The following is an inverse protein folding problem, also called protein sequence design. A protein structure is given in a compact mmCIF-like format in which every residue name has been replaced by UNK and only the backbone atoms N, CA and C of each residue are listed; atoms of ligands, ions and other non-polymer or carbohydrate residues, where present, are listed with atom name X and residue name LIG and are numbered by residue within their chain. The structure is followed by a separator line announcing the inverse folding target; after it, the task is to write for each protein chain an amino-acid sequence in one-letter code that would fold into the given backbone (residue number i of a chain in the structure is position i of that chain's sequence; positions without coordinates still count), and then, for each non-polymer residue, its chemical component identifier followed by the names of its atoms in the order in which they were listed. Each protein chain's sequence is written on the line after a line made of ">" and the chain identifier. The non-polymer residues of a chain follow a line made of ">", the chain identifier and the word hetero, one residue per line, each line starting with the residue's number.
data_IF_494440282915
#
_entry.id   IF_494440282915
#
_cell.length_a   1.000
_cell.length_b   1.000
_cell.length_c   1.000
_cell.angle_alpha   90.00
_cell.angle_beta   90.00
_cell.angle_gamma   90.00
#
_symmetry.space_group_name_H-M   'P 1'
#
loop_
_entity.id
_entity.type
_entity.pdbx_description
1 polymer ?
#
# COMPACT_ATOMS: atom_id res chain seq x y z
N UNK A 1 0.48 -43.46 -18.08
CA UNK A 1 0.13 -42.68 -18.09
C UNK A 1 1.49 -41.03 -17.80
N UNK A 2 1.95 -40.62 -16.82
CA UNK A 2 2.93 -39.96 -16.55
C UNK A 2 4.33 -40.15 -16.71
N UNK A 3 4.44 -41.87 -17.00
CA UNK A 3 5.88 -41.64 -17.62
C UNK A 3 6.14 -40.87 -18.79
N UNK A 4 4.83 -41.13 -19.44
CA UNK A 4 5.26 -40.63 -20.74
C UNK A 4 5.31 -38.57 -21.12
N UNK A 5 4.44 -38.36 -19.87
CA UNK A 5 4.64 -36.43 -19.07
C UNK A 5 5.94 -36.23 -18.61
N UNK A 6 7.18 -37.30 -18.23
CA UNK A 6 8.04 -37.01 -17.64
C UNK A 6 9.18 -36.61 -18.79
N UNK A 7 10.01 -35.67 -18.49
CA UNK A 7 10.94 -34.86 -19.54
C UNK A 7 12.17 -36.36 -19.49
N UNK A 8 12.61 -36.03 -20.41
CA UNK A 8 14.42 -36.74 -20.77
C UNK A 8 15.55 -35.35 -20.07
N UNK A 9 16.22 -36.20 -19.51
CA UNK A 9 17.30 -35.33 -18.68
C UNK A 9 17.63 -33.98 -19.72
N UNK A 10 17.66 -33.14 -19.28
CA UNK A 10 18.53 -31.83 -20.38
C UNK A 10 17.95 -31.58 -21.05
N UNK A 11 16.46 -31.97 -21.68
CA UNK A 11 15.11 -31.22 -22.93
C UNK A 11 14.81 -30.13 -22.25
N UNK A 12 14.21 -29.57 -22.67
CA UNK A 12 13.47 -28.11 -22.42
C UNK A 12 12.14 -28.81 -22.29
N UNK A 13 11.38 -28.29 -20.66
CA UNK A 13 10.16 -28.61 -20.88
C UNK A 13 8.92 -28.04 -21.72
N UNK A 14 8.00 -28.79 -22.18
CA UNK A 14 6.63 -28.35 -22.26
C UNK A 14 5.60 -27.87 -21.04
N UNK A 15 4.58 -27.45 -21.31
CA UNK A 15 3.47 -26.58 -20.42
C UNK A 15 3.08 -27.94 -19.84
N UNK A 16 2.91 -29.48 -20.35
CA UNK A 16 2.32 -30.43 -20.12
C UNK A 16 3.40 -30.91 -18.96
N UNK A 17 4.62 -31.05 -19.63
CA UNK A 17 5.86 -31.21 -18.85
C UNK A 17 5.74 -30.89 -17.28
N UNK A 18 5.82 -29.43 -17.28
CA UNK A 18 6.33 -28.37 -16.27
C UNK A 18 5.46 -28.53 -15.35
N UNK A 19 3.50 -28.30 -15.78
CA UNK A 19 2.69 -28.64 -14.99
C UNK A 19 2.60 -30.29 -14.25
N UNK A 20 2.95 -30.97 -14.61
CA UNK A 20 3.47 -32.60 -14.14
C UNK A 20 4.76 -32.43 -13.03
N UNK A 21 5.43 -31.68 -13.74
CA UNK A 21 6.57 -31.70 -12.42
C UNK A 21 6.24 -30.44 -11.23
N UNK A 22 5.72 -29.55 -11.57
CA UNK A 22 5.14 -28.50 -10.35
C UNK A 22 3.94 -29.84 -9.54
N UNK A 23 2.82 -30.07 -10.18
CA UNK A 23 2.17 -30.73 -9.57
C UNK A 23 3.14 -32.13 -8.58
N UNK A 24 3.80 -32.98 -8.81
CA UNK A 24 4.90 -33.96 -8.63
C UNK A 24 5.84 -33.30 -7.20
N UNK A 25 5.92 -31.80 -7.63
CA UNK A 25 6.76 -31.14 -6.43
C UNK A 25 6.08 -30.83 -5.17
N UNK A 26 4.87 -30.00 -5.36
CA UNK A 26 3.93 -29.65 -4.54
C UNK A 26 3.27 -31.05 -3.87
N UNK A 27 3.21 -32.19 -4.50
CA UNK A 27 2.57 -33.83 -3.40
C UNK A 27 3.89 -34.17 -3.04
N UNK A 28 5.08 -34.06 -3.44
CA UNK A 28 6.60 -34.38 -3.18
C UNK A 28 6.31 -33.88 -1.57
N UNK A 29 6.19 -32.44 -1.37
CA UNK A 29 6.40 -31.73 0.13
C UNK A 29 4.93 -31.79 0.67
N UNK A 30 4.18 -32.17 0.25
CA UNK A 30 2.71 -32.33 1.08
C UNK A 30 3.13 -33.18 2.41
N UNK A 31 3.95 -33.84 2.41
CA UNK A 31 4.23 -34.75 3.37
C UNK A 31 4.76 -33.49 5.14
N UNK A 32 3.79 -34.57 5.81
CA UNK A 32 4.02 -33.05 7.46
C UNK A 32 5.30 -33.32 7.70
N UNK A 33 5.44 -32.07 7.94
CA UNK A 33 6.10 -31.42 9.11
C UNK A 33 7.74 -30.78 7.92
N UNK A 34 7.70 -31.05 6.98
CA UNK A 34 8.77 -30.81 5.62
C UNK A 34 8.49 -29.59 4.90
N UNK A 35 7.38 -29.07 4.84
CA UNK A 35 7.06 -27.89 3.43
C UNK A 35 6.57 -26.62 4.06
N UNK A 36 6.75 -25.30 3.68
CA UNK A 36 6.93 -24.34 3.87
C UNK A 36 5.25 -23.56 4.31
N UNK A 37 4.52 -23.31 5.00
CA UNK A 37 3.28 -23.06 5.61
C UNK A 37 2.61 -22.60 4.22
N UNK A 38 3.03 -21.93 3.32
CA UNK A 38 2.68 -21.19 1.92
C UNK A 38 2.52 -22.39 0.77
N UNK A 39 2.69 -23.33 0.97
CA UNK A 39 2.82 -24.94 0.01
C UNK A 39 1.38 -25.67 0.55
N UNK A 40 0.64 -25.05 1.82
CA UNK A 40 -0.74 -25.73 2.01
C UNK A 40 -1.76 -24.39 1.65
N UNK A 41 -1.76 -23.08 1.71
CA UNK A 41 -2.69 -22.03 1.64
C UNK A 41 -3.22 -21.91 0.33
N UNK A 42 -2.63 -22.80 -0.73
CA UNK A 42 -3.89 -23.05 -1.82
C UNK A 42 -3.25 -22.23 -3.34
N UNK A 43 -2.33 -23.63 -3.83
CA UNK A 43 -1.65 -23.17 -5.15
C UNK A 43 -2.70 -23.20 -6.15
N UNK A 44 -2.25 -22.43 -6.94
CA UNK A 44 -3.24 -22.40 -8.18
C UNK A 44 -2.25 -23.27 -9.75
N UNK A 45 -3.15 -23.39 -10.69
CA UNK A 45 -2.58 -23.84 -11.95
C UNK A 45 -1.37 -23.42 -12.69
N UNK A 46 -1.66 -22.08 -12.10
CA UNK A 46 -0.30 -21.30 -12.98
C UNK A 46 0.72 -21.19 -11.76
N UNK A 47 0.78 -21.07 -10.66
CA UNK A 47 1.92 -21.37 -9.37
C UNK A 47 2.47 -22.70 -9.75
N UNK A 48 1.69 -24.12 -9.81
CA UNK A 48 2.26 -25.15 -10.42
C UNK A 48 2.98 -25.33 -11.76
N UNK A 49 2.41 -24.44 -12.67
CA UNK A 49 3.46 -24.19 -14.28
C UNK A 49 4.28 -23.93 -13.96
N UNK A 50 4.29 -22.57 -12.98
CA UNK A 50 6.00 -21.58 -12.66
C UNK A 50 6.46 -22.37 -12.19
N UNK A 51 6.34 -23.39 -10.84
CA UNK A 51 7.11 -23.97 -9.97
C UNK A 51 7.96 -24.95 -10.97
N UNK A 52 7.07 -25.78 -11.91
CA UNK A 52 7.38 -26.72 -13.29
C UNK A 52 8.83 -26.34 -14.12
N UNK A 53 8.11 -24.72 -14.01
CA UNK A 53 9.74 -24.09 -14.94
C UNK A 53 10.94 -23.65 -14.43
N UNK A 54 10.75 -23.63 -12.85
CA UNK A 54 11.48 -22.83 -12.22
C UNK A 54 12.86 -24.33 -12.24
N UNK A 55 12.13 -25.88 -11.70
CA UNK A 55 12.30 -27.10 -11.40
C UNK A 55 12.87 -26.88 -10.39
N UNK A 56 13.84 -27.39 -9.76
CA UNK A 56 14.41 -27.72 -8.10
C UNK A 56 14.34 -26.20 -7.56
N UNK A 57 14.45 -25.20 -7.96
CA UNK A 57 14.94 -24.05 -7.31
C UNK A 57 13.36 -23.35 -6.66
N UNK A 58 12.64 -23.92 -6.42
CA UNK A 58 11.80 -23.51 -5.79
C UNK A 58 11.63 -23.40 -4.57
N UNK A 59 12.91 -24.07 -4.13
CA UNK A 59 13.38 -23.86 -1.99
C UNK A 59 13.48 -21.98 -1.83
N UNK A 60 12.92 -21.28 -2.43
CA UNK A 60 12.61 -19.54 -2.78
C UNK A 60 11.75 -19.67 -1.66
N UNK A 61 11.72 -18.08 -0.41
CA UNK A 61 10.34 -17.90 -0.01
C UNK A 61 9.58 -17.56 -0.62
N UNK A 62 8.42 -17.56 0.09
CA UNK A 62 7.01 -17.10 -0.38
C UNK A 62 6.87 -16.11 -1.25
N UNK A 63 7.73 -15.04 -0.92
CA UNK A 63 7.66 -14.04 -1.51
C UNK A 63 8.75 -13.70 -2.51
N UNK A 64 9.61 -14.26 -2.28
CA UNK A 64 10.22 -14.88 -3.91
C UNK A 64 9.77 -15.58 -5.06
N UNK A 65 8.95 -16.82 -4.94
CA UNK A 65 8.24 -17.65 -5.95
C UNK A 65 7.35 -16.81 -6.23
N UNK A 66 6.46 -15.41 -5.21
CA UNK A 66 5.68 -14.65 -5.75
C UNK A 66 6.02 -13.96 -6.86
N UNK A 67 6.96 -13.20 -6.62
CA UNK A 67 7.42 -11.99 -7.16
C UNK A 67 8.36 -12.77 -8.77
N UNK A 68 8.55 -14.07 -8.52
CA UNK A 68 9.24 -14.79 -9.64
C UNK A 68 8.10 -15.12 -10.95
N UNK A 69 6.91 -15.58 -10.21
CA UNK A 69 5.49 -15.97 -10.59
C UNK A 69 4.93 -14.81 -11.29
N UNK A 70 5.10 -13.35 -10.75
CA UNK A 70 4.54 -12.27 -11.64
C UNK A 70 5.03 -11.71 -12.69
N UNK A 71 6.27 -11.98 -12.13
CA UNK A 71 7.48 -11.56 -13.25
C UNK A 71 7.27 -12.33 -14.80
N UNK A 72 7.15 -13.17 -14.16
CA UNK A 72 6.96 -14.61 -15.59
C UNK A 72 5.68 -14.26 -15.77
N UNK A 73 4.73 -13.86 -15.26
CA UNK A 73 3.03 -14.25 -16.28
C UNK A 73 3.39 -12.48 -16.75
N UNK A 74 4.07 -11.64 -16.70
CA UNK A 74 4.09 -10.64 -16.99
C UNK A 74 4.60 -10.52 -18.69
N UNK A 75 5.60 -11.68 -18.18
CA UNK A 75 6.62 -11.62 -19.45
C UNK A 75 5.50 -12.65 -20.57
N UNK A 76 5.33 -13.84 -20.10
CA UNK A 76 4.95 -14.84 -21.01
C UNK A 76 3.42 -14.60 -21.59
N UNK A 77 2.80 -13.19 -20.82
CA UNK A 77 0.62 -12.59 -21.82
C UNK A 77 1.45 -11.57 -23.11
N UNK A 78 2.76 -11.24 -22.81
CA UNK A 78 3.07 -10.92 -23.98
C UNK A 78 3.45 -11.58 -25.12
N UNK A 79 3.77 -13.15 -24.99
CA UNK A 79 4.70 -13.66 -25.71
C UNK A 79 3.80 -14.69 -26.62
N UNK A 80 3.96 -14.69 -27.61
CA UNK A 80 3.54 -16.01 -28.87
C UNK A 80 3.10 -17.04 -27.89
N UNK A 81 4.11 -17.76 -27.20
CA UNK A 81 3.89 -18.76 -26.19
C UNK A 81 2.56 -18.87 -25.31
N UNK A 82 2.08 -17.28 -25.23
CA UNK A 82 0.58 -17.33 -24.48
C UNK A 82 -0.82 -18.04 -24.81
N UNK A 83 -0.22 -18.35 -26.03
CA UNK A 83 -1.28 -19.49 -26.92
C UNK A 83 -1.62 -20.98 -26.43
N UNK A 84 -0.37 -21.32 -25.93
CA UNK A 84 -0.19 -23.15 -24.96
C UNK A 84 -0.68 -22.45 -23.47
N UNK A 85 -0.40 -21.41 -22.95
CA UNK A 85 -0.98 -21.54 -21.57
C UNK A 85 -2.43 -21.17 -21.64
N UNK A 86 -3.07 -20.56 -22.37
CA UNK A 86 -4.52 -20.48 -22.78
C UNK A 86 -5.27 -21.43 -23.11
N UNK A 87 -4.73 -21.82 -23.76
CA UNK A 87 -5.24 -23.65 -24.56
C UNK A 87 -5.24 -24.59 -22.94
N UNK A 88 -4.16 -24.88 -22.42
CA UNK A 88 -4.16 -25.60 -20.96
C UNK A 88 -4.92 -25.05 -20.00
N UNK A 89 -5.54 -23.89 -19.85
CA UNK A 89 -6.79 -23.25 -19.02
C UNK A 89 -7.63 -23.43 -19.68
N UNK A 90 -8.12 -23.23 -20.82
CA UNK A 90 -9.49 -23.50 -21.60
C UNK A 90 -10.04 -25.18 -21.56
N UNK A 91 -8.61 -26.08 -21.47
CA UNK A 91 -8.92 -27.38 -21.19
C UNK A 91 -9.07 -27.84 -19.70
N UNK A 92 -8.46 -27.02 -18.89
CA UNK A 92 -8.73 -27.20 -17.04
C UNK A 92 -9.99 -27.04 -17.35
N UNK A 93 -10.58 -25.48 -17.83
CA UNK A 93 -12.16 -24.97 -17.00
C UNK A 93 -12.72 -26.10 -17.77
N UNK A 94 -12.58 -26.27 -18.81
CA UNK A 94 -13.69 -27.81 -19.52
C UNK A 94 -13.71 -29.15 -18.65
N UNK A 95 -12.39 -29.58 -18.54
CA UNK A 95 -12.28 -31.08 -17.39
C UNK A 95 -12.73 -30.89 -16.05
N UNK A 96 -12.25 -29.24 -15.50
CA UNK A 96 -13.86 -28.94 -14.15
C UNK A 96 -14.91 -29.00 -14.08
N UNK A 97 -15.84 -28.22 -15.57
CA UNK A 97 -16.94 -28.87 -15.51
C UNK A 97 -17.53 -30.01 -15.59
N UNK A 98 -16.46 -30.84 -16.76
CA UNK A 98 -17.04 -32.28 -16.85
C UNK A 98 -17.28 -33.02 -15.64
N UNK A 99 -16.24 -32.59 -14.67
CA UNK A 99 -16.06 -33.58 -13.64
C UNK A 99 -17.05 -32.63 -11.91
N UNK A 100 -17.91 -31.74 -12.50
CA UNK A 100 -18.49 -30.94 -11.34
C UNK A 100 -17.38 -30.67 -10.23
N UNK A 101 -16.19 -30.38 -10.56
CA UNK A 101 -15.34 -29.92 -9.27
C UNK A 101 -14.67 -28.99 -9.58
N UNK A 102 -14.01 -28.35 -8.10
CA UNK A 102 -13.05 -26.88 -8.57
C UNK A 102 -11.81 -27.42 -9.06
N UNK A 103 -11.76 -26.12 -9.84
CA UNK A 103 -10.09 -26.45 -10.72
C UNK A 103 -8.75 -26.58 -10.13
N UNK A 104 -8.80 -26.41 -9.06
CA UNK A 104 -7.90 -26.70 -7.58
C UNK A 104 -8.11 -28.41 -7.78
N UNK A 105 -9.06 -29.20 -7.54
CA UNK A 105 -9.38 -30.24 -7.01
C UNK A 105 -8.25 -31.22 -7.98
N UNK A 106 -7.58 -32.34 -7.31
CA UNK A 106 -6.52 -32.87 -7.24
C UNK A 106 -7.00 -33.88 -8.57
N UNK A 107 -7.84 -34.54 -8.72
CA UNK A 107 -8.95 -34.99 -9.66
C UNK A 107 -8.80 -33.98 -10.97
N UNK A 108 -9.09 -33.02 -10.99
CA UNK A 108 -9.44 -32.11 -12.52
C UNK A 108 -8.37 -31.81 -12.51
N UNK A 109 -6.40 -31.41 -11.67
CA UNK A 109 -5.27 -31.33 -11.99
C UNK A 109 -4.60 -32.73 -12.45
N UNK A 110 -5.17 -33.82 -12.47
CA UNK A 110 -4.78 -35.22 -13.02
C UNK A 110 -4.90 -35.28 -14.16
N UNK A 111 -6.18 -34.90 -14.58
CA UNK A 111 -7.19 -35.56 -15.60
C UNK A 111 -6.75 -34.45 -16.61
N UNK A 112 -6.54 -33.13 -16.36
CA UNK A 112 -5.56 -32.02 -17.39
C UNK A 112 -4.43 -32.34 -17.52
N UNK A 113 -3.56 -32.76 -16.68
CA UNK A 113 -1.94 -33.55 -17.20
C UNK A 113 -2.06 -34.64 -18.35
N UNK A 114 -2.76 -35.47 -18.08
CA UNK A 114 -3.14 -36.52 -18.84
C UNK A 114 -4.26 -36.26 -19.93
N UNK A 115 -4.73 -35.66 -20.02
CA UNK A 115 -4.96 -34.98 -21.34
C UNK A 115 -4.71 -33.62 -21.98
N UNK A 116 -3.42 -33.17 -21.54
CA UNK A 116 -2.86 -32.02 -22.21
C UNK A 116 -1.90 -32.84 -23.41
N UNK A 117 -1.23 -34.21 -22.74
CA UNK A 117 -0.49 -35.05 -23.94
C UNK A 117 -0.57 -34.86 -25.60
N UNK A 118 -2.04 -34.67 -25.57
CA UNK A 118 -2.89 -34.68 -27.13
C UNK A 118 -3.15 -32.99 -27.53
N UNK A 119 -2.83 -32.06 -26.82
CA UNK A 119 -3.14 -30.26 -26.67
C UNK A 119 -1.54 -30.19 -27.52
N UNK A 120 -1.60 -30.45 -28.91
CA UNK A 120 -0.21 -30.23 -29.71
C UNK A 120 0.38 -28.87 -29.24
N UNK A 121 -0.42 -27.04 -28.54
CA UNK A 121 0.28 -26.22 -28.35
C UNK A 121 1.23 -26.23 -27.20
N UNK A 122 0.31 -27.22 -25.92
CA UNK A 122 1.17 -27.54 -24.57
C UNK A 122 2.53 -28.46 -24.93
N UNK A 123 2.77 -29.03 -25.70
CA UNK A 123 3.73 -29.85 -25.97
C UNK A 123 4.62 -29.67 -26.71
N UNK A 124 4.74 -28.10 -27.10
CA UNK A 124 5.95 -27.30 -27.61
C UNK A 124 6.80 -27.21 -26.41
N UNK A 125 8.17 -27.25 -26.76
CA UNK A 125 8.96 -26.69 -25.48
C UNK A 125 8.89 -25.10 -25.06
N UNK A 126 8.74 -24.89 -24.24
CA UNK A 126 8.78 -23.93 -23.48
C UNK A 126 10.22 -23.29 -23.84
N UNK A 127 10.29 -21.84 -24.77
CA UNK A 127 11.31 -21.40 -25.34
C UNK A 127 12.43 -20.81 -23.75
N UNK A 128 13.52 -20.73 -23.66
CA UNK A 128 14.35 -21.03 -22.33
C UNK A 128 14.37 -19.49 -21.60
N UNK A 129 14.28 -18.26 -22.79
CA UNK A 129 14.10 -16.78 -22.60
C UNK A 129 12.55 -16.76 -21.15
N UNK A 130 11.76 -18.13 -21.37
CA UNK A 130 10.24 -17.72 -21.10
C UNK A 130 10.44 -18.69 -19.54
N UNK A 131 11.47 -19.31 -19.00
CA UNK A 131 11.43 -19.84 -17.55
C UNK A 131 11.55 -18.65 -17.07
N UNK A 132 11.31 -18.73 -15.67
CA UNK A 132 11.12 -18.24 -14.51
C UNK A 132 12.27 -17.40 -13.93
N UNK A 133 13.18 -18.46 -14.06
CA UNK A 133 15.18 -17.77 -13.49
C UNK A 133 15.64 -17.41 -14.70
N UNK A 134 15.24 -17.07 -16.07
CA UNK A 134 15.52 -15.78 -16.75
C UNK A 134 14.70 -14.46 -16.76
N UNK A 135 14.06 -14.42 -15.55
CA UNK A 135 12.93 -13.08 -15.73
C UNK A 135 13.63 -12.62 -14.41
N UNK A 136 13.96 -13.71 -13.19
CA UNK A 136 14.71 -13.36 -12.03
C UNK A 136 15.70 -12.80 -12.09
N UNK A 137 16.87 -13.19 -13.23
CA UNK A 137 18.28 -12.06 -13.75
C UNK A 137 18.22 -11.08 -14.42
N UNK A 138 16.96 -10.98 -14.91
CA UNK A 138 16.73 -9.15 -15.46
C UNK A 138 16.49 -8.14 -14.05
N UNK A 139 17.02 -7.31 -14.15
CA UNK A 139 17.28 -6.27 -13.24
C UNK A 139 16.04 -5.93 -13.63
N UNK A 140 14.91 -5.83 -13.14
CA UNK A 140 13.29 -4.58 -13.36
C UNK A 140 13.71 -3.22 -13.64
N UNK A 141 12.84 -2.66 -14.80
CA UNK A 141 13.25 -0.97 -14.19
C UNK A 141 13.13 -0.58 -13.01
N UNK A 142 14.07 -0.27 -11.97
CA UNK A 142 13.64 0.47 -10.94
C UNK A 142 14.03 -0.39 -9.35
N UNK A 143 15.64 -0.56 -9.01
CA UNK A 143 15.84 -1.12 -7.63
C UNK A 143 16.04 0.35 -6.54
N UNK A 144 14.88 1.35 -6.54
CA UNK A 144 14.58 2.26 -5.64
C UNK A 144 13.78 1.45 -4.79
N UNK A 145 14.02 1.45 -3.70
CA UNK A 145 12.65 0.94 -2.62
C UNK A 145 11.79 1.85 -2.89
N UNK A 146 10.38 1.14 -2.97
CA UNK A 146 9.16 2.15 -3.10
C UNK A 146 9.14 2.24 -4.14
N UNK A 147 8.77 1.69 -5.54
CA UNK A 147 8.60 2.99 -6.70
C UNK A 147 7.80 2.82 -8.07
N UNK A 148 8.00 1.56 -8.73
CA UNK A 148 8.20 1.54 -9.92
C UNK A 148 6.52 0.76 -10.69
N UNK A 149 6.15 -0.32 -9.78
CA UNK A 149 5.52 -1.45 -10.54
C UNK A 149 4.05 -1.12 -10.01
N UNK A 150 4.36 -0.94 -8.97
CA UNK A 150 2.78 -1.18 -8.09
C UNK A 150 1.30 -0.19 -8.48
N UNK A 151 1.77 0.94 -9.56
CA UNK A 151 0.84 2.28 -9.54
C UNK A 151 -0.37 1.62 -9.77
N UNK A 152 -0.29 1.32 -11.51
CA UNK A 152 -1.00 1.39 -12.33
C UNK A 152 -2.22 -0.11 -11.68
N UNK A 153 -2.12 -0.94 -11.17
CA UNK A 153 -3.54 -1.14 -10.84
C UNK A 153 -3.84 -1.15 -9.31
N UNK A 154 -2.89 -0.31 -8.49
CA UNK A 154 -3.64 0.55 -7.71
C UNK A 154 -4.41 1.34 -8.10
N UNK A 155 -4.16 1.93 -9.38
CA UNK A 155 -5.32 3.33 -9.92
C UNK A 155 -6.33 2.71 -10.82
N UNK A 156 -6.43 1.37 -10.83
CA UNK A 156 -6.96 0.78 -12.29
C UNK A 156 -8.12 0.21 -11.08
N UNK A 157 -8.10 -0.45 -9.77
CA UNK A 157 -8.65 -0.84 -8.93
C UNK A 157 -9.50 -0.15 -8.10
N UNK A 158 -10.56 -0.80 -7.60
CA UNK A 158 -11.58 -0.33 -6.60
C UNK A 158 -10.69 0.08 -5.24
N UNK A 159 -11.62 0.61 -4.23
CA UNK A 159 -10.88 1.12 -2.82
C UNK A 159 -11.06 0.12 -1.77
N UNK A 160 -9.76 0.03 -1.63
CA UNK A 160 -9.18 -1.48 -1.01
C UNK A 160 -8.17 -2.37 -1.87
N UNK A 161 -7.62 -1.75 -2.29
CA UNK A 161 -6.62 -2.57 -3.33
C UNK A 161 -5.24 -2.93 -2.62
N UNK A 162 -4.97 -4.52 -2.72
CA UNK A 162 -3.84 -5.08 -2.55
C UNK A 162 -2.69 -4.63 -4.09
N UNK A 163 -1.76 -3.98 -3.58
CA UNK A 163 -0.46 -4.12 -4.48
C UNK A 163 0.63 -4.78 -4.45
N UNK A 164 1.09 -5.20 -5.50
CA UNK A 164 2.41 -5.84 -5.39
C UNK A 164 3.83 -4.94 -5.81
N UNK A 165 4.60 -4.70 -4.54
CA UNK A 165 5.65 -3.85 -4.69
C UNK A 165 6.71 -4.73 -5.81
N UNK A 166 7.62 -3.78 -5.58
CA UNK A 166 8.81 -4.22 -7.16
C UNK A 166 9.84 -5.44 -6.00
N UNK A 167 9.81 -5.24 -4.80
CA UNK A 167 10.52 -6.05 -3.70
C UNK A 167 9.55 -7.00 -3.02
N UNK A 168 8.44 -7.41 -4.06
CA UNK A 168 7.51 -8.49 -3.55
C UNK A 168 6.72 -8.80 -2.88
N UNK A 169 6.25 -7.31 -1.97
CA UNK A 169 5.16 -7.02 -1.12
C UNK A 169 4.11 -6.87 -1.24
N UNK A 170 2.96 -7.46 -0.18
CA UNK A 170 1.60 -6.83 -0.93
C UNK A 170 0.77 -5.82 -0.23
N UNK A 171 0.89 -4.24 -0.53
CA UNK A 171 0.46 -3.13 0.13
C UNK A 171 -0.66 -3.13 -0.20
N UNK A 172 -1.52 -3.05 0.81
CA UNK A 172 -3.12 -2.60 0.94
C UNK A 172 -3.50 -1.24 0.56
N UNK A 173 -3.64 -0.50 -0.60
CA UNK A 173 -3.57 1.05 -0.61
C UNK A 173 -4.97 1.21 -0.40
N UNK A 174 -5.19 2.08 0.80
CA UNK A 174 -6.82 2.65 1.25
C UNK A 174 -7.24 3.91 0.37
N UNK A 175 -8.46 3.93 0.13
CA UNK A 175 -9.11 4.57 -0.59
C UNK A 175 -8.72 6.12 -1.12
N UNK A 176 -8.45 6.66 -0.20
CA UNK A 176 -7.59 8.12 -0.18
C UNK A 176 -6.25 8.19 -0.46
N UNK A 177 -5.71 6.74 -0.29
CA UNK A 177 -3.76 7.06 -1.06
C UNK A 177 -4.14 6.51 -2.47
N UNK A 178 -4.95 6.02 -2.90
CA UNK A 178 -5.48 5.58 -4.45
C UNK A 178 -6.19 7.13 -5.12
N UNK A 179 -6.69 7.86 -4.23
CA UNK A 179 -6.66 9.35 -5.46
C UNK A 179 -5.73 10.04 -5.09
N UNK A 180 -4.62 10.30 -4.30
CA UNK A 180 -3.16 11.25 -3.86
C UNK A 180 -2.87 10.58 -5.66
N UNK A 181 -2.26 9.36 -5.25
CA UNK A 181 -1.67 8.52 -6.27
C UNK A 181 -2.41 8.40 -7.66
N UNK A 182 -3.25 9.14 -8.16
CA UNK A 182 -3.64 9.24 -9.25
C UNK A 182 -3.56 10.57 -9.69
N UNK A 183 -4.02 11.95 -8.38
CA UNK A 183 -3.46 12.78 -8.64
C UNK A 183 -1.81 13.05 -9.28
N UNK A 184 -0.92 12.72 -8.56
CA UNK A 184 0.35 12.44 -8.34
C UNK A 184 0.85 11.57 -10.37
N UNK A 185 -0.20 10.67 -10.54
CA UNK A 185 -0.06 10.16 -12.05
C UNK A 185 -0.58 11.35 -13.15
N UNK A 186 -1.48 12.29 -12.48
CA UNK A 186 -1.67 13.08 -13.93
C UNK A 186 -0.90 14.32 -13.84
N UNK A 187 -0.90 14.73 -12.80
CA UNK A 187 0.38 15.29 -12.63
C UNK A 187 1.44 15.62 -13.34
N UNK A 188 2.09 14.23 -13.27
CA UNK A 188 3.22 13.46 -14.14
C UNK A 188 3.01 13.50 -15.66
N UNK A 189 1.57 13.05 -15.88
CA UNK A 189 1.21 13.19 -16.71
C UNK A 189 1.31 14.71 -17.73
N UNK A 190 0.79 15.74 -17.08
CA UNK A 190 0.94 16.98 -17.79
C UNK A 190 2.45 17.37 -17.50
N UNK A 191 3.24 17.06 -17.05
CA UNK A 191 4.77 17.58 -17.00
C UNK A 191 5.56 16.85 -18.25
N UNK A 192 4.73 15.25 -18.45
CA UNK A 192 5.52 14.62 -19.82
C UNK A 192 4.75 14.95 -20.96
N UNK A 193 3.60 15.52 -20.96
CA UNK A 193 2.63 15.84 -22.14
C UNK A 193 2.23 15.09 -22.65
N UNK A 194 1.81 13.81 -22.30
CA UNK A 194 1.63 12.50 -22.65
C UNK A 194 1.22 11.74 -21.34
N UNK A 195 0.22 10.69 -21.54
CA UNK A 195 -0.12 9.51 -20.53
C UNK A 195 1.13 9.12 -19.81
N UNK A 196 1.28 8.37 -18.49
CA UNK A 196 2.41 7.23 -18.21
C UNK A 196 1.96 6.11 -18.83
N UNK A 197 3.17 5.39 -19.58
CA UNK A 197 3.26 4.20 -19.82
C UNK A 197 3.80 3.55 -19.06
N UNK A 198 2.88 2.02 -19.37
CA UNK A 198 3.68 0.57 -18.19
C UNK A 198 4.48 0.70 -17.93
N UNK A 199 5.22 0.39 -16.58
CA UNK A 199 6.12 0.54 -15.78
C UNK A 199 7.15 1.80 -15.40
N UNK A 200 6.24 2.74 -16.35
CA UNK A 200 6.93 4.39 -15.57
C UNK A 200 6.38 5.00 -14.65
N UNK A 201 7.34 5.06 -13.48
CA UNK A 201 7.22 5.76 -12.67
C UNK A 201 5.97 6.66 -12.04
N UNK A 202 5.25 7.09 -11.73
CA UNK A 202 4.24 8.38 -10.82
C UNK A 202 5.20 9.23 -10.68
N UNK A 203 6.33 9.49 -9.63
CA UNK A 203 6.98 10.02 -8.93
C UNK A 203 8.60 10.03 -9.61
N UNK A 204 9.14 10.97 -10.24
CA UNK A 204 10.62 11.14 -10.71
C UNK A 204 11.43 10.81 -9.07
N UNK A 205 12.65 10.83 -9.74
CA UNK A 205 13.55 10.69 -8.92
C UNK A 205 14.16 11.55 -8.05
N UNK A 206 13.65 12.77 -9.05
CA UNK A 206 14.01 14.50 -8.23
C UNK A 206 12.41 14.94 -7.05
N UNK A 207 11.35 14.13 -7.50
CA UNK A 207 10.44 14.21 -6.81
C UNK A 207 10.49 13.95 -5.45
N UNK A 208 11.25 12.68 -5.28
CA UNK A 208 11.62 11.70 -4.26
C UNK A 208 12.28 12.22 -3.18
N UNK A 209 13.50 13.02 -3.65
CA UNK A 209 14.29 13.84 -2.79
C UNK A 209 13.65 14.72 -2.10
N UNK A 210 12.59 15.43 -3.19
CA UNK A 210 11.96 16.65 -2.74
C UNK A 210 10.86 16.24 -1.58
N UNK A 211 10.49 14.80 -1.87
CA UNK A 211 9.31 14.37 -1.25
C UNK A 211 10.41 14.05 0.32
N UNK A 212 10.97 13.07 0.72
CA UNK A 212 11.82 13.29 1.72
C UNK A 212 12.24 14.56 2.35
N UNK A 213 12.89 15.37 2.02
CA UNK A 213 13.33 16.53 2.74
C UNK A 213 11.89 17.06 3.02
N UNK A 214 10.64 16.70 1.92
CA UNK A 214 9.41 17.77 2.81
C UNK A 214 8.92 16.95 3.96
N UNK A 215 9.27 15.55 4.19
CA UNK A 215 8.81 14.78 5.21
C UNK A 215 9.77 14.78 6.42
N UNK A 216 11.05 14.44 6.13
CA UNK A 216 11.67 15.14 7.40
C UNK A 216 11.66 16.89 7.91
N UNK A 217 11.04 17.54 7.71
CA UNK A 217 10.64 19.20 7.65
C UNK A 217 9.54 18.84 8.54
N UNK A 218 8.36 17.73 7.82
CA UNK A 218 7.40 17.31 8.80
C UNK A 218 7.19 16.74 10.13
N UNK A 219 8.44 16.08 10.09
CA UNK A 219 8.28 15.45 11.28
C UNK A 219 9.46 16.19 12.52
N UNK A 220 10.25 17.50 11.46
CA UNK A 220 10.68 18.25 13.02
C UNK A 220 9.51 19.01 13.48
N UNK A 221 9.18 19.76 12.54
CA UNK A 221 7.82 20.68 12.58
C UNK A 221 7.11 19.80 14.16
N UNK A 222 6.90 18.81 14.01
CA UNK A 222 5.81 18.01 14.79
C UNK A 222 6.26 17.96 16.07
N UNK A 223 7.77 17.89 16.25
CA UNK A 223 8.80 17.32 17.35
C UNK A 223 8.62 16.26 17.42
N UNK A 224 8.65 15.17 16.04
CA UNK A 224 9.11 13.82 16.76
C UNK A 224 10.31 13.54 16.93
N UNK A 225 9.98 12.33 18.35
CA UNK A 225 11.33 12.05 18.65
C UNK A 225 12.65 11.74 17.75
N UNK A 226 13.67 11.74 18.43
CA UNK A 226 14.34 11.48 17.31
C UNK A 226 15.05 10.29 16.79
N UNK A 227 14.49 9.45 17.93
CA UNK A 227 14.38 7.73 17.99
C UNK A 227 13.31 7.23 16.06
N UNK A 228 12.05 7.99 16.13
CA UNK A 228 11.38 8.03 15.02
C UNK A 228 11.80 8.51 13.84
N UNK A 229 13.08 9.48 13.85
CA UNK A 229 12.92 10.27 12.40
C UNK A 229 14.81 9.23 12.18
N UNK A 230 15.24 9.35 13.27
CA UNK A 230 16.49 8.14 13.21
C UNK A 230 15.84 6.84 12.20
N UNK A 231 14.94 5.83 12.97
CA UNK A 231 13.91 5.26 11.98
C UNK A 231 14.25 5.26 10.42
N UNK A 232 13.34 6.05 10.15
CA UNK A 232 12.67 6.79 9.22
C UNK A 232 13.71 7.00 7.98
N UNK A 233 14.79 7.26 8.53
CA UNK A 233 16.00 7.80 7.31
C UNK A 233 16.75 5.77 7.13
N UNK A 234 16.81 5.30 8.14
CA UNK A 234 17.25 4.22 8.07
C UNK A 234 16.64 3.26 7.36
N UNK A 235 15.05 3.22 7.68
CA UNK A 235 14.39 2.13 6.99
C UNK A 235 14.05 2.54 5.69
N UNK A 236 14.11 3.88 5.43
CA UNK A 236 13.41 4.57 4.23
C UNK A 236 11.74 4.32 4.37
N UNK A 237 11.23 3.70 5.59
CA UNK A 237 9.73 4.00 5.90
C UNK A 237 9.56 5.32 6.71
N UNK A 238 8.02 5.96 6.62
CA UNK A 238 7.79 6.33 7.18
C UNK A 238 6.83 6.58 8.79
N UNK A 239 6.87 6.89 9.97
CA UNK A 239 6.54 6.56 11.32
C UNK A 239 5.06 5.87 10.83
N UNK A 240 5.04 4.24 11.27
CA UNK A 240 3.74 3.88 11.46
C UNK A 240 2.67 4.44 12.08
N UNK A 241 1.35 4.55 11.28
CA UNK A 241 0.33 4.98 12.66
C UNK A 241 0.44 3.71 13.65
N UNK A 242 -0.83 4.14 14.68
CA UNK A 242 -1.18 3.18 15.68
C UNK A 242 -1.61 1.33 15.18
N UNK A 243 -1.52 1.27 13.98
CA UNK A 243 -1.46 0.15 13.02
C UNK A 243 -0.23 -0.34 12.59
N UNK A 244 0.76 -0.04 12.69
CA UNK A 244 2.00 -0.54 12.81
C UNK A 244 1.77 -0.36 10.88
N UNK A 245 3.42 -0.82 10.68
CA UNK A 245 3.74 -1.11 9.03
C UNK A 245 3.26 -2.44 8.63
N UNK A 246 2.82 -2.49 7.07
CA UNK A 246 2.05 -3.64 6.90
C UNK A 246 2.30 -4.78 6.71
N UNK A 247 3.34 -5.11 7.09
CA UNK A 247 4.67 -6.43 6.92
C UNK A 247 5.05 -6.28 8.20
N UNK A 248 5.48 -7.74 9.07
CA UNK A 248 5.53 -7.91 10.16
C UNK A 248 7.49 -7.63 10.46
N UNK A 249 8.00 -8.32 9.27
CA UNK A 249 9.43 -7.81 8.88
C UNK A 249 9.99 -6.76 9.16
N UNK A 250 9.52 -5.74 8.25
CA UNK A 250 8.76 -4.24 8.28
C UNK A 250 9.50 -3.73 9.74
N UNK A 251 7.77 -4.12 10.10
CA UNK A 251 7.87 -3.54 11.45
C UNK A 251 8.99 -4.16 13.11
N UNK A 252 9.36 -5.26 12.35
CA UNK A 252 10.90 -5.82 13.22
C UNK A 252 12.27 -4.82 12.85
N UNK A 253 12.24 -4.72 11.66
CA UNK A 253 13.09 -3.28 10.92
C UNK A 253 13.22 -2.72 11.49
N UNK A 254 11.82 -1.63 11.84
CA UNK A 254 11.53 -0.63 12.30
C UNK A 254 12.00 -0.30 13.77
N UNK A 255 11.28 -1.48 14.43
CA UNK A 255 11.54 -1.23 16.11
C UNK A 255 12.68 -1.92 16.28
N UNK A 256 13.74 -2.62 15.47
CA UNK A 256 14.77 -2.60 15.92
C UNK A 256 15.83 -1.14 15.66
N UNK A 257 15.71 -0.66 14.88
CA UNK A 257 15.81 0.63 14.25
C UNK A 257 15.89 1.89 15.34
N UNK A 258 14.75 1.66 15.80
CA UNK A 258 14.33 2.26 16.98
C UNK A 258 15.10 2.36 18.53
N UNK A 259 14.92 0.56 18.90
CA UNK A 259 15.80 0.31 19.95
C UNK A 259 17.37 0.43 20.26
N UNK A 260 18.00 0.16 18.89
CA UNK A 260 19.05 0.72 18.86
C UNK A 260 19.26 1.92 18.95
N UNK A 261 18.67 2.58 18.33
CA UNK A 261 18.80 4.53 18.66
C UNK A 261 19.04 4.74 19.83
N UNK A 262 17.76 4.10 20.74
CA UNK A 262 17.11 4.58 22.89
C UNK A 262 18.25 3.93 23.50
N UNK A 263 19.14 3.12 22.67
CA UNK A 263 19.96 2.11 23.53
C UNK A 263 21.27 2.91 23.26
N UNK A 264 21.74 3.50 22.29
CA UNK A 264 23.04 4.63 22.56
C UNK A 264 22.93 6.36 22.83
N UNK A 265 21.59 6.38 22.98
CA UNK A 265 21.21 7.62 23.59
C UNK A 265 20.11 7.68 24.61
N UNK A 266 20.60 7.46 25.95
CA UNK A 266 19.98 7.11 26.99
C UNK A 266 19.18 7.92 27.29
N UNK A 267 19.69 9.37 27.29
CA UNK A 267 18.57 10.97 28.14
C UNK A 267 17.82 10.41 27.46
N UNK A 268 17.80 10.15 26.05
CA UNK A 268 16.49 10.49 25.17
C UNK A 268 15.32 9.19 25.54
N UNK A 269 15.98 7.93 25.53
CA UNK A 269 15.33 7.05 25.85
C UNK A 269 14.52 7.44 26.95
N UNK A 270 14.53 7.99 28.03
CA UNK A 270 14.23 8.19 29.08
C UNK A 270 13.18 9.46 29.33
N UNK A 271 13.09 9.62 27.66
CA UNK A 271 11.69 11.04 27.66
C UNK A 271 10.51 10.33 26.61
N UNK A 272 11.21 9.25 26.15
CA UNK A 272 10.66 8.56 24.82
C UNK A 272 9.05 8.14 25.48
N UNK A 273 8.00 8.66 25.11
CA UNK A 273 6.76 7.38 24.94
C UNK A 273 6.01 6.79 24.04
N UNK A 274 6.19 6.04 23.61
CA UNK A 274 5.62 5.54 22.31
C UNK A 274 4.34 5.35 22.24
N UNK A 275 3.30 5.92 23.26
CA UNK A 275 1.82 6.47 22.71
C UNK A 275 1.80 7.61 22.48
N UNK A 276 2.31 8.84 22.85
CA UNK A 276 3.03 9.86 22.76
C UNK A 276 2.77 10.32 21.00
N UNK A 277 4.17 9.62 20.69
CA UNK A 277 4.82 9.37 19.77
C UNK A 277 3.73 8.78 18.24
N UNK A 278 3.16 7.98 18.84
CA UNK A 278 1.95 7.32 18.21
C UNK A 278 0.80 8.56 17.55
N UNK A 279 0.73 8.92 18.94
CA UNK A 279 -0.23 10.34 18.76
C UNK A 279 0.26 11.50 17.72
N UNK A 280 1.53 12.00 17.85
CA UNK A 280 1.76 12.60 17.12
C UNK A 280 1.83 12.29 15.46
N UNK A 281 2.76 10.96 15.12
CA UNK A 281 2.24 10.64 13.74
C UNK A 281 0.82 10.13 13.15
N UNK A 282 0.01 10.05 14.34
CA UNK A 282 -1.50 10.14 13.56
C UNK A 282 -1.51 11.40 13.41
N UNK A 283 -1.56 12.25 14.02
CA UNK A 283 -1.78 13.79 13.66
C UNK A 283 -0.97 14.06 12.33
N UNK A 284 0.46 14.30 12.37
CA UNK A 284 1.08 14.63 11.20
C UNK A 284 0.53 13.93 9.83
N UNK A 285 -0.07 11.93 9.99
CA UNK A 285 -0.39 11.40 8.69
C UNK A 285 -1.93 12.60 8.10
N UNK A 286 -2.95 12.40 9.37
CA UNK A 286 -4.00 13.37 9.21
C UNK A 286 -3.53 14.78 8.32
N UNK A 287 -2.40 15.90 9.48
CA UNK A 287 -1.98 16.97 8.15
C UNK A 287 -1.96 16.81 6.94
N UNK A 288 -0.98 15.63 6.65
CA UNK A 288 -0.50 15.36 5.12
C UNK A 288 -2.13 15.16 4.25
N UNK A 289 -2.69 14.07 4.65
CA UNK A 289 -3.95 13.90 4.15
C UNK A 289 -4.94 15.12 4.18
N UNK A 290 -4.83 15.83 4.64
CA UNK A 290 -5.77 17.06 5.07
C UNK A 290 -5.43 18.52 3.58
N UNK A 291 -3.66 18.48 3.71
CA UNK A 291 -3.24 19.23 3.01
C UNK A 291 -3.23 18.63 1.54
N UNK A 292 -3.38 17.13 1.44
CA UNK A 292 -3.49 16.86 -0.55
C UNK A 292 -4.75 16.97 -0.36
N UNK A 293 -6.44 16.54 0.29
CA UNK A 293 -7.60 16.97 0.15
C UNK A 293 -7.63 18.76 -0.11
N UNK A 294 -7.42 19.41 0.32
CA UNK A 294 -7.17 20.88 0.02
C UNK A 294 -6.75 21.44 -1.38
N UNK A 295 -5.62 20.58 -2.02
CA UNK A 295 -5.28 20.74 -3.54
C UNK A 295 -5.58 19.79 -4.54
N UNK A 296 -6.30 18.94 -3.67
CA UNK A 296 -7.25 18.21 -4.63
C UNK A 296 -8.15 17.68 -4.65
N UNK A 297 -9.18 18.15 -5.24
CA UNK A 297 -11.27 18.14 -5.05
C UNK A 297 -11.62 16.64 -5.29
N UNK A 298 -10.49 15.44 -5.85
CA UNK A 298 -11.09 14.29 -5.67
C UNK A 298 -10.45 13.34 -4.40
N UNK A 299 -9.28 13.97 -3.51
CA UNK A 299 -8.51 13.31 -2.81
C UNK A 299 -10.04 14.29 -1.35
N UNK A 300 -10.15 15.45 -2.39
CA UNK A 300 -11.25 15.86 -0.80
C UNK A 300 -12.14 15.02 -0.61
N UNK A 301 -12.52 15.02 -1.72
CA UNK A 301 -14.44 13.57 -1.64
C UNK A 301 -13.88 12.28 -1.07
N UNK A 302 -12.64 11.67 -1.30
CA UNK A 302 -12.35 10.69 -0.72
C UNK A 302 -12.22 10.44 0.98
N UNK A 303 -11.69 11.80 1.33
CA UNK A 303 -10.72 12.10 2.67
C UNK A 303 -12.61 12.66 3.44
N UNK A 304 -13.31 13.25 2.94
CA UNK A 304 -14.69 13.26 3.74
C UNK A 304 -15.57 12.02 3.72
N UNK A 305 -15.38 11.16 2.88
CA UNK A 305 -16.02 9.62 2.48
C UNK A 305 -15.10 9.31 4.35
N UNK A 306 -13.83 8.95 4.22
CA UNK A 306 -13.55 8.15 4.82
C UNK A 306 -13.84 8.90 6.31
N UNK A 307 -14.22 10.18 6.55
CA UNK A 307 -14.59 11.26 7.61
C UNK A 307 -15.92 10.48 8.16
N UNK A 308 -16.69 10.75 7.34
CA UNK A 308 -17.99 9.89 7.03
C UNK A 308 -18.23 8.59 7.83
N UNK A 309 -17.36 7.45 7.35
CA UNK A 309 -17.48 6.26 7.60
C UNK A 309 -16.86 5.39 8.97
N UNK A 310 -15.91 6.52 9.01
CA UNK A 310 -15.21 6.12 10.71
C UNK A 310 -15.89 7.42 11.68
N UNK A 311 -17.00 7.12 12.49
CA UNK A 311 -17.46 8.38 13.30
C UNK A 311 -16.83 7.97 14.44
N UNK A 312 -16.03 6.99 14.45
CA UNK A 312 -15.30 7.38 16.01
C UNK A 312 -14.51 8.46 16.29
N UNK A 313 -14.98 9.01 17.44
CA UNK A 313 -14.64 10.41 17.90
C UNK A 313 -13.35 10.84 17.96
N UNK A 314 -12.45 9.66 17.66
CA UNK A 314 -10.58 10.29 17.70
C UNK A 314 -10.16 10.63 15.96
N UNK A 315 -10.86 10.42 15.30
CA UNK A 315 -10.48 11.28 14.06
C UNK A 315 -11.03 13.02 14.10
N UNK A 316 -12.36 12.87 14.90
CA UNK A 316 -13.06 14.19 14.90
C UNK A 316 -11.75 15.09 15.80
N UNK A 317 -11.60 14.41 17.02
CA UNK A 317 -10.08 15.19 17.81
C UNK A 317 -8.89 14.94 17.50
N UNK A 318 -8.59 14.50 16.47
CA UNK A 318 -7.16 13.98 16.02
C UNK A 318 -7.39 15.90 15.18
N UNK A 319 -8.59 15.96 14.15
CA UNK A 319 -8.75 17.36 13.17
C UNK A 319 -8.35 18.46 14.39
N UNK A 320 -9.35 18.59 15.34
CA UNK A 320 -9.51 19.03 16.39
C UNK A 320 -8.21 19.86 17.08
N UNK A 321 -7.16 19.11 17.54
CA UNK A 321 -6.46 18.57 17.77
C UNK A 321 -4.67 19.46 17.01
N UNK A 322 -5.18 19.19 16.21
CA UNK A 322 -4.30 19.82 14.60
C UNK A 322 -4.66 20.86 14.03
N UNK A 323 -5.46 21.54 14.39
CA UNK A 323 -6.15 23.28 13.45
C UNK A 323 -5.12 24.32 13.74
N UNK A 324 -4.87 24.20 14.83
CA UNK A 324 -3.33 25.12 14.79
C UNK A 324 -2.28 25.36 13.67
N UNK A 325 -2.13 23.78 13.74
CA UNK A 325 -0.90 23.38 12.97
C UNK A 325 -1.16 23.69 11.12
N UNK A 326 -2.46 23.40 11.39
CA UNK A 326 -3.64 22.85 9.89
C UNK A 326 -3.21 24.45 9.25
N UNK A 327 -4.00 25.08 10.12
CA UNK A 327 -3.87 26.58 10.21
C UNK A 327 -2.70 27.03 9.53
N UNK A 328 -1.41 27.38 10.03
CA UNK A 328 -0.36 27.31 9.53
C UNK A 328 0.16 26.91 8.10
N UNK A 329 0.08 25.81 8.15
CA UNK A 329 0.48 24.71 6.60
C UNK A 329 -0.44 24.83 5.60
N UNK A 330 -1.92 25.30 5.85
CA UNK A 330 -2.99 25.48 4.59
C UNK A 330 -3.37 26.57 4.43
N UNK A 331 -3.22 27.17 5.33
CA UNK A 331 -3.84 28.51 5.29
C UNK A 331 -5.55 28.22 5.90
N UNK A 332 -6.07 29.52 6.43
CA UNK A 332 -7.33 29.08 6.60
C UNK A 332 -8.45 29.04 5.77
N UNK A 333 -8.62 29.61 4.35
CA UNK A 333 -9.61 29.31 3.66
C UNK A 333 -9.37 27.96 3.28
N UNK A 334 -8.31 27.25 3.17
CA UNK A 334 -8.40 25.55 2.57
C UNK A 334 -8.49 24.82 3.81
N UNK A 335 -8.62 25.28 4.75
CA UNK A 335 -8.76 24.21 5.97
C UNK A 335 -10.33 24.75 6.10
N UNK A 336 -10.88 25.97 6.00
CA UNK A 336 -12.26 26.10 6.32
C UNK A 336 -13.47 25.25 5.08
N UNK A 337 -13.11 25.12 3.62
CA UNK A 337 -13.11 24.18 2.49
C UNK A 337 -13.47 22.82 3.10
N UNK A 338 -12.34 22.28 3.97
CA UNK A 338 -12.34 20.73 4.44
C UNK A 338 -13.30 20.68 5.57
N UNK A 339 -13.47 21.53 6.29
CA UNK A 339 -13.94 21.05 7.57
C UNK A 339 -15.37 21.77 7.51
N UNK A 340 -16.17 22.43 6.57
CA UNK A 340 -17.20 23.26 6.51
C UNK A 340 -18.44 21.89 5.74
N UNK A 341 -17.94 21.18 5.04
CA UNK A 341 -18.74 19.90 4.62
C UNK A 341 -18.87 18.96 5.14
N UNK A 342 -18.17 18.33 6.27
CA UNK A 342 -17.78 17.55 7.48
C UNK A 342 -18.65 18.46 8.49
N UNK A 343 -18.70 19.46 8.87
CA UNK A 343 -19.66 20.24 9.74
C UNK A 343 -21.42 20.04 9.64
N UNK A 344 -21.39 20.08 8.05
CA UNK A 344 -23.07 20.36 7.41
C UNK A 344 -23.62 18.85 7.35
N UNK A 345 -22.57 17.83 6.92
CA UNK A 345 -22.67 16.08 6.79
C UNK A 345 -23.13 15.54 7.68
N UNK A 346 -22.60 15.98 9.34
CA UNK A 346 -22.98 15.18 10.31
C UNK A 346 -24.46 15.75 11.18
N UNK A 347 -25.32 14.75 10.49
CA UNK A 347 -27.03 14.90 11.35
C UNK A 347 -26.66 14.28 12.75
N UNK A 348 -26.51 14.56 13.78
CA UNK A 348 -26.54 14.25 14.80
C UNK A 348 -25.28 13.67 15.81
N UNK A 349 -24.34 14.55 15.58
CA UNK A 349 -23.03 14.63 16.84
C UNK A 349 -23.38 15.98 17.52
N UNK A 350 -23.95 16.19 18.69
CA UNK A 350 -23.67 17.59 19.12
C UNK A 350 -22.33 18.06 19.21
N UNK A 351 -21.11 17.66 19.57
CA UNK A 351 -19.90 17.93 19.59
C UNK A 351 -19.35 18.29 18.37
N UNK A 352 -19.75 17.81 17.02
CA UNK A 352 -19.27 18.72 15.43
C UNK A 352 -19.86 19.57 15.42
N UNK A 353 -21.37 19.93 15.58
CA UNK A 353 -21.94 21.05 15.45
C UNK A 353 -21.65 22.47 16.02
N UNK A 354 -20.78 21.59 17.32
CA UNK A 354 -20.52 22.56 18.13
C UNK A 354 -18.89 23.29 17.73
N UNK A 355 -18.77 22.35 17.29
CA UNK A 355 -16.90 22.47 16.97
C UNK A 355 -16.80 23.71 15.37
N UNK A 356 -18.21 23.21 14.48
CA UNK A 356 -18.13 23.73 13.50
C UNK A 356 -18.69 25.00 13.66
N UNK A 357 -19.78 25.26 14.76
CA UNK A 357 -20.17 27.04 15.23
C UNK A 357 -18.85 27.74 16.04
N UNK A 358 -17.87 26.91 16.48
CA UNK A 358 -16.60 27.36 17.09
C UNK A 358 -15.55 28.01 16.24
N UNK A 359 -15.43 27.10 15.15
CA UNK A 359 -14.96 27.77 13.70
C UNK A 359 -15.40 28.50 12.70
N UNK A 360 -16.71 28.60 12.38
CA UNK A 360 -17.49 29.94 11.73
C UNK A 360 -17.58 30.97 12.56
N UNK A 361 -17.42 30.87 13.97
CA UNK A 361 -17.49 32.19 14.76
C UNK A 361 -16.03 32.71 15.15
N UNK A 362 -14.62 31.96 15.07
CA UNK A 362 -13.57 31.93 14.63
C UNK A 362 -13.25 32.81 13.08
N UNK A 363 -13.73 32.18 12.07
CA UNK A 363 -13.89 33.04 11.02
C UNK A 363 -14.51 34.23 10.98
N UNK A 364 -15.58 34.33 11.78
CA UNK A 364 -16.20 35.52 11.78
C UNK A 364 -15.43 36.98 12.65
N UNK A 365 -14.96 36.11 13.49
CA UNK A 365 -13.93 37.55 14.57
C UNK A 365 -12.94 37.72 13.36
N UNK A 366 -11.86 36.92 12.44
CA UNK A 366 -10.93 37.21 11.75
C UNK A 366 -11.18 37.90 10.72
N UNK A 367 -12.31 37.88 10.29
CA UNK A 367 -12.67 38.60 9.20
C UNK A 367 -13.20 40.19 9.48
N UNK A 368 -13.37 40.42 10.95
CA UNK A 368 -13.90 41.73 11.59
C UNK A 368 -12.58 42.21 11.35
N UNK A 369 -11.32 41.74 11.28
CA UNK A 369 -9.98 42.68 11.75
C UNK A 369 -9.63 42.29 13.57
N UNK A 370 -10.44 41.19 14.15
CA UNK A 370 -10.45 41.14 15.50
C UNK A 370 -9.17 40.34 15.69
N UNK A 371 -7.51 40.65 15.66
CA UNK A 371 -6.53 39.95 16.09
C UNK A 371 -6.94 39.71 17.49
N UNK A 372 -7.74 40.00 18.47
CA UNK A 372 -7.71 39.60 19.56
C UNK A 372 -8.83 39.83 19.77
N UNK A 373 -8.89 38.64 21.47
CA UNK A 373 -10.11 38.18 22.12
C UNK A 373 -10.37 38.87 23.15
N UNK A 374 -11.94 38.93 23.17
CA UNK A 374 -11.71 39.71 24.70
C UNK A 374 -12.21 38.24 25.80
N UNK A 375 -11.98 38.46 27.08
CA UNK A 375 -12.00 37.12 28.13
C UNK A 375 -13.77 36.46 27.82
N UNK A 376 -14.53 37.32 27.69
CA UNK A 376 -15.72 37.29 27.74
C UNK A 376 -15.88 36.30 26.53
N UNK A 377 -15.53 36.51 25.20
CA UNK A 377 -15.54 35.83 24.08
C UNK A 377 -14.58 34.53 24.20
N UNK A 378 -13.16 34.70 24.44
CA UNK A 378 -13.10 33.08 24.91
C UNK A 378 -13.98 32.15 25.88
N UNK A 379 -14.11 32.94 26.74
CA UNK A 379 -15.16 32.07 27.69
C UNK A 379 -16.53 31.38 27.51
N UNK A 380 -16.61 32.25 26.01
CA UNK A 380 -18.29 31.83 25.53
C UNK A 380 -17.56 30.91 24.45
N UNK A 381 -16.36 30.97 23.21
CA UNK A 381 -16.07 29.75 22.73
C UNK A 381 -16.10 28.77 23.54
N UNK A 382 -15.21 28.40 24.89
CA UNK A 382 -14.68 27.79 25.71
C UNK A 382 -15.83 26.65 26.40
N UNK A 383 -17.41 27.56 26.72
CA UNK A 383 -18.77 27.56 26.71
C UNK A 383 -19.14 26.18 25.46
N UNK A 384 -18.91 26.79 24.52
CA UNK A 384 -19.53 26.18 23.25
C UNK A 384 -18.30 24.80 23.06
N UNK A 385 -17.02 25.04 22.78
CA UNK A 385 -16.48 23.91 22.50
C UNK A 385 -15.36 23.72 23.97
N UNK A 386 -15.49 23.43 25.26
CA UNK A 386 -14.36 23.00 25.95
C UNK A 386 -13.15 22.87 25.92
N UNK A 387 -13.12 21.77 24.56
CA UNK A 387 -12.16 21.47 24.15
C UNK A 387 -11.34 21.77 23.45
N UNK A 388 -11.26 23.19 23.03
CA UNK A 388 -10.96 24.39 21.93
C UNK A 388 -10.47 25.19 22.61
N UNK A 389 -10.14 25.60 24.19
CA UNK A 389 -10.02 26.85 24.52
C UNK A 389 -8.38 26.64 24.49
N UNK A 390 -7.76 25.80 24.51
CA UNK A 390 -6.54 25.49 24.21
C UNK A 390 -6.02 26.34 22.78
N UNK A 391 -6.69 25.62 21.98
CA UNK A 391 -6.62 26.12 19.92
C UNK A 391 -6.67 27.64 20.64
N UNK A 392 -7.69 28.65 21.51
CA UNK A 392 -7.65 29.95 21.26
C UNK A 392 -6.81 30.41 21.90
N UNK A 393 -6.05 29.62 23.17
CA UNK A 393 -5.05 30.44 23.85
C UNK A 393 -3.68 30.60 22.79
N UNK A 394 -3.47 29.90 22.33
CA UNK A 394 -2.29 29.42 21.10
C UNK A 394 -2.49 30.66 19.99
N UNK A 395 -3.51 30.40 19.61
CA UNK A 395 -3.67 31.66 18.53
C UNK A 395 -3.62 33.16 19.10
N UNK A 396 -2.95 33.36 20.60
CA UNK A 396 -3.22 35.13 21.40
C UNK A 396 -1.70 34.77 21.67
N UNK A 397 -0.85 33.73 21.48
CA UNK A 397 0.48 34.58 21.11
C UNK A 397 0.86 35.40 20.36
N UNK A 398 1.46 36.71 20.00
CA UNK A 398 1.88 37.06 18.99
C UNK A 398 2.89 36.48 18.45
N UNK A 399 3.37 35.94 17.03
CA UNK A 399 4.09 35.62 16.32
C UNK A 399 5.09 36.20 17.15
N UNK A 400 6.20 35.88 16.61
CA UNK A 400 7.63 36.97 16.40
C UNK A 400 7.96 37.42 15.33
#
# INVERSE_FOLDING_TARGET
>A
MLAKSLPAPGKPLSVAQALAVGSALVAADARPGHSPQWFRDGWDVLDLLAAGMAGGHVQAREEQFTAMRDAWLDQIRTDPFWTAVTDMLDLLVRISHDLGEPVDDPTVLMSLIADLVDVPSCMQPIPARLRPDAAADQPGPGQSGIGTAVLREALALRPGTRVLTSDGEVVSIGPQAVEVLREMADARAQILGRPLQPGEPVVGGDDLDGFEAWAQSLMEQFDLAPALRHAARVTGFMPPGRSGLPNQHHQDEWDQSVEDYLRDHPAEAADFDPEEEADKVASLQLLVSMQSAANSPRVRAATLRQLRDEPDGDLAMAVIRMMPAALQVMGRTALLDIVQPYVQGVDGAPSMIQIGKALLWLEKQLKAGNRTYTSAEAAQAAAMAPEFYCVLAAAQTPTP
#
